data_IF_133697507643
#
_entry.id   IF_133697507643
#
_cell.length_a   1.000
_cell.length_b   1.000
_cell.length_c   1.000
_cell.angle_alpha   90.00
_cell.angle_beta   90.00
_cell.angle_gamma   90.00
#
_symmetry.space_group_name_H-M   'P 1'
#
loop_
_entity.id
_entity.type
_entity.pdbx_description
1 polymer ?
#
# COMPACT_ATOMS: atom_id res chain seq x y z
N UNK A 1 26.31 -2.73 8.10
CA UNK A 1 25.47 -3.38 8.95
C UNK A 1 24.38 -3.63 7.92
N UNK A 2 24.09 -5.06 7.53
CA UNK A 2 23.15 -5.61 6.89
C UNK A 2 21.79 -5.89 7.68
N UNK A 3 20.58 -5.33 7.43
CA UNK A 3 19.26 -5.31 8.17
C UNK A 3 19.01 -6.79 8.00
N UNK A 4 19.64 -7.63 8.55
CA UNK A 4 18.86 -9.17 8.51
C UNK A 4 17.57 -9.56 9.33
N UNK A 5 16.54 -9.21 9.37
CA UNK A 5 15.68 -9.23 10.03
C UNK A 5 14.21 -9.10 9.73
N UNK A 6 14.16 -8.63 8.20
CA UNK A 6 12.32 -8.57 7.42
C UNK A 6 12.27 -9.54 5.92
N UNK A 7 11.61 -10.22 6.28
CA UNK A 7 11.23 -11.22 5.00
C UNK A 7 10.03 -10.61 4.23
N UNK A 8 10.20 -10.42 3.05
CA UNK A 8 8.79 -9.65 2.59
C UNK A 8 8.09 -11.04 1.95
N UNK A 9 6.89 -11.06 1.52
CA UNK A 9 5.72 -12.59 1.70
C UNK A 9 4.94 -11.48 0.44
N UNK A 10 4.96 -12.08 -0.58
CA UNK A 10 3.93 -11.60 -1.39
C UNK A 10 2.39 -12.11 -0.64
N UNK A 11 1.28 -11.27 -0.48
CA UNK A 11 0.10 -12.06 -0.36
C UNK A 11 -0.91 -11.73 -1.11
N UNK A 12 -2.15 -12.76 -0.65
CA UNK A 12 -3.30 -12.73 -1.75
C UNK A 12 -3.58 -11.56 -1.92
N UNK A 13 -4.23 -10.81 -2.90
CA UNK A 13 -4.32 -9.39 -2.89
C UNK A 13 -6.22 -9.03 -1.95
N UNK A 14 -6.48 -9.91 -2.13
CA UNK A 14 -8.39 -9.74 -1.00
C UNK A 14 -7.43 -9.99 0.37
N UNK A 15 -6.48 -10.63 0.48
CA UNK A 15 -5.85 -10.71 2.15
C UNK A 15 -5.35 -9.24 2.09
N UNK A 16 -4.63 -8.63 1.57
CA UNK A 16 -3.85 -7.28 1.38
C UNK A 16 -4.77 -6.29 1.70
N UNK A 17 -5.65 -6.21 1.10
CA UNK A 17 -7.09 -5.47 0.76
C UNK A 17 -8.03 -4.95 2.17
N UNK A 18 -7.75 -6.67 2.47
CA UNK A 18 -8.72 -6.33 3.98
C UNK A 18 -8.10 -5.99 5.19
N UNK A 19 -6.64 -5.93 5.02
CA UNK A 19 -5.26 -5.65 6.22
C UNK A 19 -5.70 -4.44 6.02
N UNK A 20 -5.56 -3.70 4.91
CA UNK A 20 -5.46 -1.99 4.79
C UNK A 20 -6.96 -1.43 4.95
N UNK A 21 -8.25 -1.97 4.27
CA UNK A 21 -9.74 -1.52 4.84
C UNK A 21 -9.74 -1.16 6.57
N UNK A 22 -8.75 -2.51 7.61
CA UNK A 22 -9.12 -2.53 9.11
C UNK A 22 -8.61 -1.19 9.92
N UNK A 23 -7.76 -0.22 9.03
CA UNK A 23 -7.39 0.71 9.56
C UNK A 23 -8.77 1.83 9.55
N UNK A 24 -9.74 2.03 8.78
CA UNK A 24 -10.70 2.96 8.77
C UNK A 24 -10.63 3.47 7.60
N UNK A 25 -9.24 4.09 7.06
CA UNK A 25 -9.32 4.80 5.63
C UNK A 25 -10.14 4.83 4.55
N UNK A 26 -11.18 5.60 4.46
CA UNK A 26 -11.40 5.45 2.71
C UNK A 26 -10.72 5.00 1.58
N UNK A 27 -10.16 3.48 1.82
CA UNK A 27 -9.29 2.54 0.51
C UNK A 27 -9.94 2.96 -0.95
N UNK A 28 -9.23 3.22 -1.73
CA UNK A 28 -10.28 2.56 -2.94
C UNK A 28 -11.26 1.57 -2.98
N UNK A 29 -12.21 1.29 -3.21
CA UNK A 29 -12.96 0.41 -3.57
C UNK A 29 -12.35 -0.99 -4.35
N UNK A 30 -12.74 -2.12 -4.08
CA UNK A 30 -12.36 -3.06 -4.67
C UNK A 30 -10.57 -3.50 -4.28
N UNK A 31 -10.19 -5.22 -4.28
CA UNK A 31 -8.96 -5.28 -4.14
C UNK A 31 -7.94 -5.14 -4.59
N UNK A 32 -6.82 -4.82 -3.78
CA UNK A 32 -5.43 -4.27 -5.18
C UNK A 32 -5.72 -5.57 -5.97
N UNK A 33 -4.76 -4.97 -7.16
CA UNK A 33 -3.78 -6.36 -7.62
C UNK A 33 -2.63 -7.01 -7.30
N UNK A 34 -1.81 -6.20 -6.61
CA UNK A 34 -0.54 -6.69 -6.15
C UNK A 34 -0.89 -6.44 -4.42
N UNK A 35 -0.29 -7.21 -3.46
CA UNK A 35 -0.21 -6.81 -2.31
C UNK A 35 1.36 -7.73 -1.43
N UNK A 36 2.04 -7.02 -1.03
CA UNK A 36 3.11 -7.69 -0.26
C UNK A 36 3.34 -6.76 0.80
N UNK A 37 3.91 -8.01 2.00
CA UNK A 37 3.83 -7.59 3.28
C UNK A 37 5.29 -7.89 4.32
N UNK A 38 5.67 -7.57 4.91
CA UNK A 38 7.15 -7.86 5.82
C UNK A 38 6.50 -8.28 6.97
N UNK A 39 7.14 -9.33 7.46
CA UNK A 39 7.31 -9.98 8.63
C UNK A 39 8.42 -9.42 9.81
N UNK A 40 8.35 -9.21 11.14
CA UNK A 40 9.49 -9.71 11.83
C UNK A 40 9.64 -10.59 12.02
N UNK A 41 10.75 -11.02 13.02
CA UNK A 41 11.78 -11.53 13.72
C UNK A 41 10.46 -13.01 14.31
N UNK A 42 9.34 -11.97 14.82
CA UNK A 42 8.52 -12.70 15.93
C UNK A 42 7.03 -13.46 14.59
N UNK A 43 6.79 -13.10 13.35
CA UNK A 43 6.12 -13.37 12.83
C UNK A 43 4.93 -12.61 12.30
N UNK A 44 4.94 -11.15 12.73
CA UNK A 44 4.74 -10.46 13.26
C UNK A 44 4.66 -9.13 11.52
N UNK A 45 3.03 -8.70 11.04
CA UNK A 45 3.44 -8.30 10.20
C UNK A 45 4.00 -6.33 10.56
N UNK A 46 4.94 -6.06 9.28
CA UNK A 46 5.26 -4.66 9.86
C UNK A 46 5.19 -3.98 9.07
N UNK A 47 4.84 -4.25 7.50
CA UNK A 47 4.91 -2.98 6.72
C UNK A 47 3.65 -3.99 5.52
N UNK A 48 3.00 -3.29 4.80
CA UNK A 48 1.81 -3.63 4.48
C UNK A 48 2.06 -2.84 3.07
N UNK A 49 2.20 -3.12 1.77
CA UNK A 49 2.33 -2.25 0.07
C UNK A 49 1.29 -3.29 -1.02
N UNK A 50 0.74 -2.13 -1.24
CA UNK A 50 -0.70 -2.62 -2.07
C UNK A 50 -0.99 -1.78 -3.31
N UNK A 51 -1.21 -1.75 -4.31
CA UNK A 51 -0.91 -1.82 -5.82
C UNK A 51 -2.56 -1.82 -6.66
N UNK A 52 -3.11 -0.99 -7.21
CA UNK A 52 -4.57 -1.29 -8.00
C UNK A 52 -4.02 -0.72 -9.75
N UNK A 53 -4.90 -1.66 -10.11
CA UNK A 53 -5.00 -0.92 -11.44
C UNK A 53 -4.73 0.24 -12.11
N UNK A 54 -5.55 1.41 -11.68
CA UNK A 54 -5.88 2.55 -11.98
C UNK A 54 -4.93 3.47 -11.41
N UNK A 55 -3.53 3.02 -10.53
CA UNK A 55 -2.21 3.84 -10.13
C UNK A 55 -2.35 4.17 -8.50
N UNK A 56 -3.45 3.73 -8.10
CA UNK A 56 -3.61 3.97 -6.53
C UNK A 56 -2.07 3.02 -6.07
N UNK A 57 -1.73 3.58 -4.83
CA UNK A 57 -0.84 3.32 -4.33
C UNK A 57 -0.82 3.07 -2.63
N UNK A 58 -1.13 2.28 -1.67
CA UNK A 58 -0.67 2.44 -0.39
C UNK A 58 0.04 1.89 0.44
N UNK A 59 0.67 1.93 1.23
CA UNK A 59 1.90 1.58 1.95
C UNK A 59 1.25 1.93 3.55
N UNK A 60 1.16 0.79 4.30
CA UNK A 60 1.00 0.34 6.09
C UNK A 60 1.97 0.41 6.35
N UNK A 61 2.49 1.11 7.43
CA UNK A 61 3.97 0.44 8.59
C UNK A 61 2.75 0.64 9.88
N UNK A 62 3.55 -0.24 10.34
CA UNK A 62 3.65 -0.71 11.96
C UNK A 62 4.72 -0.98 12.79
N UNK A 63 5.15 0.38 13.55
CA UNK A 63 6.02 0.62 14.07
C UNK A 63 6.24 -0.68 15.29
N UNK A 64 7.60 -0.60 15.75
CA UNK A 64 7.43 -1.75 16.97
C UNK A 64 6.74 -1.25 18.55
N UNK A 65 6.73 -0.02 18.55
CA UNK A 65 6.13 0.99 19.32
C UNK A 65 4.68 1.08 19.45
N UNK A 66 4.16 0.28 18.76
CA UNK A 66 2.53 -0.25 18.45
C UNK A 66 1.96 1.53 17.51
N UNK A 67 2.91 2.88 17.21
CA UNK A 67 2.31 3.37 16.40
C UNK A 67 1.79 3.06 15.14
N UNK A 68 1.47 3.84 13.77
CA UNK A 68 1.05 3.30 12.65
C UNK A 68 1.68 4.01 11.83
N UNK A 69 2.32 4.25 10.50
CA UNK A 69 2.32 5.28 9.60
C UNK A 69 1.50 4.67 8.42
N UNK A 70 0.81 5.24 7.92
CA UNK A 70 0.00 5.49 6.40
C UNK A 70 0.23 6.37 5.61
N UNK A 71 0.45 6.27 4.64
CA UNK A 71 0.72 6.66 2.91
C UNK A 71 -0.32 5.74 2.06
N UNK A 72 -0.56 6.79 1.32
CA UNK A 72 -1.86 6.36 0.30
C UNK A 72 -1.49 7.47 -1.09
N UNK A 73 -1.59 6.84 -2.30
CA UNK A 73 -0.92 7.89 -3.50
C UNK A 73 -1.39 7.18 -4.50
N UNK A 74 -1.73 8.62 -5.35
CA UNK A 74 -3.22 8.57 -6.84
C UNK A 74 -2.27 8.85 -7.94
N UNK A 75 -1.34 8.01 -8.79
CA UNK A 75 -0.98 9.05 -9.57
C UNK A 75 -2.04 9.51 -10.97
N UNK A 76 -1.99 10.41 -10.72
CA UNK A 76 -2.93 10.85 -12.06
C UNK A 76 -2.23 12.00 -12.99
N UNK A 77 -2.72 11.50 -14.35
CA UNK A 77 -2.07 12.22 -15.78
C UNK A 77 -3.13 13.62 -15.91
N UNK A 78 -3.02 14.50 -15.99
CA UNK A 78 -3.26 15.73 -16.72
C UNK A 78 -3.02 15.72 -18.08
N UNK A 79 -4.00 16.07 -18.93
CA UNK A 79 -3.69 16.56 -20.36
C UNK A 79 -4.05 17.72 -20.40
N UNK A 80 -2.94 18.68 -20.53
CA UNK A 80 -3.69 20.33 -21.24
C UNK A 80 -4.13 20.26 -22.17
N UNK A 81 -5.58 20.24 -22.76
CA UNK A 81 -6.00 20.60 -23.55
C UNK A 81 -6.25 22.27 -23.97
N UNK A 82 -4.57 22.79 -24.38
CA UNK A 82 -5.10 24.79 -24.86
C UNK A 82 -5.88 23.98 -26.28
N UNK A 83 -7.22 24.29 -26.04
CA UNK A 83 -7.80 25.09 -27.79
C UNK A 83 -6.95 26.24 -28.51
N UNK A 84 -6.11 25.95 -28.93
CA UNK A 84 -5.87 27.18 -29.87
C UNK A 84 -6.75 27.55 -30.41
N UNK A 85 -7.18 29.27 -29.95
CA UNK A 85 -8.22 29.64 -30.59
C UNK A 85 -7.95 30.36 -31.95
N UNK A 86 -8.53 29.87 -33.26
CA UNK A 86 -8.89 29.53 -34.43
C UNK A 86 -8.75 31.41 -34.64
#
# INVERSE_FOLDING_TARGET
>A
MSAKGFKRHTLDPVQGGTILRGLGYALKHGDPVEASATRDRKGRWRRVHARWQDGWRCTLVLHTDGTVSFSMTLKIRTTDTTVAAA
#
